data_IF_206250082781
#
_entry.id   IF_206250082781
#
_cell.length_a   1.000
_cell.length_b   1.000
_cell.length_c   1.000
_cell.angle_alpha   90.00
_cell.angle_beta   90.00
_cell.angle_gamma   90.00
#
_symmetry.space_group_name_H-M   'P 1'
#
loop_
_entity.id
_entity.type
_entity.pdbx_description
1 polymer ?
#
# COMPACT_ATOMS: atom_id res chain seq x y z
N UNK A 1 -3.39 4.39 21.68
CA UNK A 1 -4.11 4.46 20.01
C UNK A 1 -4.73 2.72 19.83
N UNK A 2 -6.17 2.68 19.63
CA UNK A 2 -6.78 1.67 19.50
C UNK A 2 -6.92 0.96 18.40
N UNK A 3 -6.06 0.34 18.05
CA UNK A 3 -5.67 -0.45 16.50
C UNK A 3 -6.45 -1.89 16.62
N UNK A 4 -8.14 -0.98 16.96
CA UNK A 4 -9.30 -2.14 16.51
C UNK A 4 -9.76 -1.74 15.22
N UNK A 5 -9.56 -2.86 13.82
CA UNK A 5 -10.18 -2.25 12.38
C UNK A 5 -11.62 -2.32 12.81
N UNK A 6 -12.10 -1.47 13.70
CA UNK A 6 -13.88 -1.09 14.08
C UNK A 6 -14.06 -0.14 13.27
N UNK A 7 -15.12 -0.18 11.80
CA UNK A 7 -15.18 0.46 11.23
C UNK A 7 -16.33 1.77 11.67
N UNK A 8 -16.01 3.08 11.47
CA UNK A 8 -17.85 3.43 11.60
C UNK A 8 -18.82 3.14 11.12
N UNK A 9 -20.01 3.28 11.89
CA UNK A 9 -21.89 2.93 11.61
C UNK A 9 -22.04 3.68 10.03
N UNK A 10 -21.01 4.34 9.24
CA UNK A 10 -21.56 4.61 7.70
C UNK A 10 -21.33 4.03 6.91
N UNK A 11 -21.84 4.23 5.81
CA UNK A 11 -21.45 4.06 4.06
C UNK A 11 -20.07 3.62 3.62
N UNK A 12 -19.46 2.56 3.56
CA UNK A 12 -18.27 2.66 3.04
C UNK A 12 -17.69 3.11 2.29
N UNK A 13 -18.64 3.96 1.44
CA UNK A 13 -18.09 4.73 0.31
C UNK A 13 -19.51 6.02 0.64
N UNK A 14 -19.46 7.04 0.36
CA UNK A 14 -20.26 8.03 0.29
C UNK A 14 -19.64 9.33 -0.93
N UNK A 15 -20.38 9.50 -2.13
CA UNK A 15 -20.23 9.94 -3.45
C UNK A 15 -21.06 11.25 -3.44
N UNK A 16 -20.23 12.92 -2.79
CA UNK A 16 -20.98 13.84 -2.90
C UNK A 16 -20.62 14.19 -4.70
N UNK A 17 -21.88 14.60 -5.50
CA UNK A 17 -22.09 15.44 -6.65
C UNK A 17 -23.31 16.23 -6.87
N UNK A 18 -23.13 17.28 -7.66
CA UNK A 18 -24.32 17.92 -7.62
C UNK A 18 -25.09 18.21 -6.86
N UNK A 19 -24.59 18.74 -5.55
CA UNK A 19 -25.36 18.82 -4.34
C UNK A 19 -26.16 17.39 -3.96
N UNK A 20 -26.21 16.58 -4.38
CA UNK A 20 -26.43 15.17 -3.65
C UNK A 20 -25.59 14.36 -3.07
N UNK A 21 -25.96 13.78 -1.91
CA UNK A 21 -25.42 12.18 -1.53
C UNK A 21 -26.15 11.16 -1.79
N UNK A 22 -24.90 10.49 -2.03
CA UNK A 22 -25.57 9.02 -2.17
C UNK A 22 -24.35 7.99 -1.59
N UNK A 23 -25.05 7.15 -1.08
CA UNK A 23 -24.30 5.77 0.01
C UNK A 23 -24.52 4.46 -0.82
N UNK A 24 -23.12 3.99 -0.38
CA UNK A 24 -23.07 2.37 -1.26
C UNK A 24 -22.80 1.46 -0.07
N UNK A 25 -23.78 0.60 0.43
CA UNK A 25 -24.19 -0.09 1.63
C UNK A 25 -23.73 -1.76 1.78
N UNK A 26 -24.10 -1.95 0.04
CA UNK A 26 -24.42 -3.69 -0.47
C UNK A 26 -23.37 -3.91 -0.11
N UNK A 27 -21.86 -3.50 -0.24
CA UNK A 27 -20.85 -4.10 -0.81
C UNK A 27 -19.94 -4.66 0.74
N UNK A 28 -19.72 -6.06 0.87
CA UNK A 28 -18.69 -6.66 2.06
C UNK A 28 -17.31 -5.13 1.91
N UNK A 29 -17.16 -5.04 3.08
CA UNK A 29 -16.08 -3.84 3.47
C UNK A 29 -15.45 -3.80 4.37
N UNK A 30 -15.21 -5.12 4.83
CA UNK A 30 -14.41 -5.32 5.79
C UNK A 30 -13.12 -5.59 5.62
N UNK A 31 -12.27 -5.06 6.23
CA UNK A 31 -10.77 -5.50 5.88
C UNK A 31 -9.99 -6.86 5.52
N UNK A 32 -10.75 -7.60 6.15
CA UNK A 32 -10.67 -9.59 5.72
C UNK A 32 -10.97 -9.49 4.34
N UNK A 33 -12.26 -9.01 4.23
CA UNK A 33 -12.53 -9.28 2.65
C UNK A 33 -12.05 -9.23 1.31
N UNK A 34 -10.85 -8.07 1.71
CA UNK A 34 -9.86 -7.76 1.07
C UNK A 34 -8.54 -9.08 0.86
N UNK A 35 -8.82 -9.67 2.04
CA UNK A 35 -7.64 -10.58 1.86
C UNK A 35 -8.16 -11.70 0.95
N UNK A 36 -9.67 -12.30 1.38
CA UNK A 36 -10.65 -13.53 1.09
C UNK A 36 -10.36 -13.16 -0.75
N UNK A 37 -10.71 -12.09 -0.93
CA UNK A 37 -11.10 -11.58 -2.67
C UNK A 37 -9.55 -11.73 -3.21
N UNK A 38 -8.64 -10.95 -2.96
CA UNK A 38 -6.99 -10.97 -3.26
C UNK A 38 -7.24 -13.03 -3.49
N UNK A 39 -7.04 -13.66 -2.48
CA UNK A 39 -6.56 -14.76 -2.27
C UNK A 39 -7.25 -16.02 -3.57
N UNK A 40 -8.80 -15.36 -3.69
CA UNK A 40 -9.45 -15.86 -4.80
C UNK A 40 -9.23 -15.51 -6.30
N UNK A 41 -8.71 -14.14 -6.03
CA UNK A 41 -8.24 -13.53 -7.61
C UNK A 41 -7.21 -14.38 -8.30
N UNK A 42 -5.67 -14.69 -6.78
CA UNK A 42 -4.92 -15.20 -7.38
C UNK A 42 -5.23 -17.06 -7.98
N UNK A 43 -6.12 -17.21 -7.15
CA UNK A 43 -6.74 -18.74 -7.26
C UNK A 43 -6.79 -18.63 -8.69
N UNK A 44 -7.56 -18.13 -9.16
CA UNK A 44 -8.29 -17.99 -10.09
C UNK A 44 -7.28 -17.18 -11.93
N UNK A 45 -6.79 -16.52 -11.61
CA UNK A 45 -5.32 -16.49 -12.17
C UNK A 45 -5.01 -17.64 -12.95
N UNK A 46 -4.15 -18.31 -11.75
CA UNK A 46 -3.92 -19.64 -12.25
C UNK A 46 -4.33 -20.04 -12.80
N UNK A 47 -6.05 -20.59 -12.33
CA UNK A 47 -6.71 -21.70 -12.91
C UNK A 47 -6.99 -21.65 -14.30
N UNK A 48 -7.64 -20.18 -14.85
CA UNK A 48 -7.71 -19.74 -15.86
C UNK A 48 -6.96 -18.99 -16.47
N UNK A 49 -4.98 -18.81 -16.78
CA UNK A 49 -4.57 -18.93 -17.11
C UNK A 49 -4.63 -16.68 -17.29
N UNK A 50 -5.13 -16.16 -16.75
CA UNK A 50 -5.56 -14.50 -16.98
C UNK A 50 -4.46 -13.56 -15.93
N UNK A 51 -4.35 -12.96 -16.13
CA UNK A 51 -3.85 -11.75 -15.34
C UNK A 51 -4.40 -11.43 -14.25
N UNK A 52 -3.82 -10.91 -12.92
CA UNK A 52 -4.36 -10.61 -11.90
C UNK A 52 -4.68 -9.33 -11.94
N UNK A 53 -5.61 -8.80 -11.51
CA UNK A 53 -6.46 -7.55 -11.34
C UNK A 53 -5.85 -6.48 -11.07
N UNK A 54 -4.68 -6.94 -9.91
CA UNK A 54 -3.20 -6.14 -9.57
C UNK A 54 -1.94 -6.96 -9.74
N UNK A 55 -1.50 -6.26 -10.76
CA UNK A 55 -0.48 -6.76 -11.32
C UNK A 55 0.64 -6.59 -10.35
N UNK A 56 2.04 -7.47 -10.58
CA UNK A 56 3.33 -7.14 -10.20
C UNK A 56 3.85 -5.93 -10.46
N UNK A 57 3.85 -5.27 -11.56
CA UNK A 57 4.22 -3.77 -12.20
C UNK A 57 3.09 -2.77 -11.63
N UNK A 58 2.18 -3.06 -11.39
CA UNK A 58 0.89 -2.10 -10.75
C UNK A 58 1.26 -1.87 -9.59
N UNK A 59 1.79 -3.25 -8.51
CA UNK A 59 2.31 -2.98 -7.60
C UNK A 59 2.87 -2.44 -7.03
N UNK A 60 4.05 -1.94 -7.73
CA UNK A 60 5.22 -1.17 -7.72
C UNK A 60 4.71 0.14 -7.72
N UNK A 61 4.20 0.18 -8.95
CA UNK A 61 3.19 1.88 -8.88
C UNK A 61 2.83 2.25 -8.04
N UNK A 62 2.06 1.43 -7.17
CA UNK A 62 0.90 1.73 -5.68
C UNK A 62 1.92 1.75 -4.36
N UNK A 63 3.13 0.86 -4.67
CA UNK A 63 4.13 1.09 -3.30
C UNK A 63 4.75 2.46 -3.53
N UNK A 64 5.43 3.00 -5.18
CA UNK A 64 6.18 3.82 -5.30
C UNK A 64 5.07 5.28 -4.94
N UNK A 65 3.69 5.57 -5.27
CA UNK A 65 3.02 6.57 -4.72
C UNK A 65 2.91 6.54 -2.90
N UNK A 66 2.90 5.07 -2.51
CA UNK A 66 2.78 5.44 -0.82
C UNK A 66 3.81 5.87 -0.34
N UNK A 67 5.21 5.54 -0.74
CA UNK A 67 6.63 5.98 -0.28
C UNK A 67 6.66 7.14 -0.64
N UNK A 68 6.38 7.81 -2.19
CA UNK A 68 6.22 9.28 -2.18
C UNK A 68 5.50 10.16 -1.08
N UNK A 69 4.50 9.53 -0.51
CA UNK A 69 3.66 10.81 0.03
C UNK A 69 4.33 10.39 1.55
N UNK A 70 4.52 9.52 1.99
CA UNK A 70 5.81 9.24 3.17
C UNK A 70 6.89 10.50 2.74
N UNK A 71 7.67 9.88 2.07
CA UNK A 71 8.76 11.15 1.55
C UNK A 71 8.16 12.77 1.93
N UNK A 72 7.35 13.16 0.96
CA UNK A 72 6.81 14.44 1.37
C UNK A 72 6.53 14.65 2.22
N UNK A 73 6.09 14.06 3.33
CA UNK A 73 5.94 14.24 4.88
C UNK A 73 6.86 14.61 4.94
N UNK A 74 8.22 13.92 5.05
CA UNK A 74 9.24 13.58 5.90
C UNK A 74 10.33 15.29 5.49
N UNK A 75 10.11 15.52 4.01
CA UNK A 75 10.78 16.86 3.59
C UNK A 75 9.72 17.95 3.97
N UNK A 76 8.40 18.08 4.03
CA UNK A 76 7.94 19.02 3.66
C UNK A 76 7.58 19.72 2.53
N UNK A 77 7.94 18.87 1.43
CA UNK A 77 8.00 19.64 0.13
C UNK A 77 7.01 18.62 -0.95
N UNK A 78 6.98 18.79 -1.90
CA UNK A 78 6.54 18.23 -2.70
C UNK A 78 7.50 16.97 -3.55
N UNK A 79 6.69 15.43 -3.80
CA UNK A 79 7.34 14.75 -4.60
C UNK A 79 6.86 14.41 -5.70
N UNK A 80 7.89 14.43 -7.00
CA UNK A 80 7.26 14.11 -8.16
C UNK A 80 7.25 12.37 -8.62
N UNK A 81 6.20 11.75 -8.96
CA UNK A 81 6.64 10.06 -8.93
C UNK A 81 7.31 9.66 -10.20
N UNK A 82 7.43 10.41 -10.90
CA UNK A 82 8.12 10.28 -12.78
C UNK A 82 9.49 10.20 -12.40
N UNK A 83 9.93 11.25 -10.99
CA UNK A 83 11.22 10.98 -10.36
C UNK A 83 12.10 9.74 -9.17
N UNK A 84 10.91 9.53 -8.60
CA UNK A 84 11.09 8.53 -7.67
C UNK A 84 11.78 7.50 -8.17
N UNK A 85 12.82 7.17 -7.83
CA UNK A 85 13.09 5.87 -7.98
C UNK A 85 14.02 4.65 -6.48
N UNK A 86 13.52 3.64 -7.43
CA UNK A 86 14.07 2.48 -6.27
C UNK A 86 15.29 2.99 -5.43
N UNK A 87 15.39 3.16 -4.11
CA UNK A 87 15.83 3.44 -3.29
C UNK A 87 16.82 2.22 -2.92
N UNK A 88 18.47 2.56 -3.07
CA UNK A 88 19.49 1.94 -2.86
C UNK A 88 19.15 1.03 -1.91
N UNK A 89 18.97 -0.39 -1.69
CA UNK A 89 19.22 -1.60 -0.40
C UNK A 89 20.39 -1.00 0.49
N UNK A 90 20.51 -0.20 1.61
CA UNK A 90 21.55 -0.52 2.70
C UNK A 90 22.23 -1.59 2.38
N UNK A 91 23.59 -1.39 2.46
CA UNK A 91 24.43 -2.68 2.46
C UNK A 91 24.26 -2.67 4.05
N UNK A 92 23.92 -4.30 4.78
CA UNK A 92 24.17 -4.83 5.49
C UNK A 92 25.59 -4.84 6.39
N UNK A 93 25.41 -3.66 7.48
CA UNK A 93 27.08 -3.60 7.92
C UNK A 93 27.64 -5.66 8.70
N UNK A 94 28.24 -6.17 7.91
CA UNK A 94 28.55 -7.00 8.64
C UNK A 94 29.13 -7.01 9.42
N UNK A 95 29.58 -8.19 10.43
CA UNK A 95 30.17 -8.67 11.84
C UNK A 95 31.38 -7.83 11.90
N UNK A 96 32.12 -7.76 10.99
CA UNK A 96 33.53 -7.37 10.54
C UNK A 96 33.67 -5.78 11.07
N UNK A 97 32.86 -5.05 10.70
CA UNK A 97 32.74 -4.00 11.30
C UNK A 97 32.24 -3.30 12.77
N UNK A 98 31.74 -4.47 13.55
CA UNK A 98 31.39 -4.46 14.67
C UNK A 98 32.94 -4.75 15.46
N UNK A 99 34.02 -5.19 14.90
CA UNK A 99 35.28 -5.23 15.21
C UNK A 99 35.95 -4.21 15.56
N UNK A 100 36.26 -3.68 14.03
CA UNK A 100 36.59 -2.71 13.77
C UNK A 100 36.27 -1.66 14.33
N UNK A 101 35.79 -1.25 15.37
CA UNK A 101 35.32 0.16 15.89
C UNK A 101 35.54 0.44 17.27
N UNK A 102 36.51 -0.53 17.65
CA UNK A 102 37.06 -0.77 19.02
C UNK A 102 38.37 -0.81 19.46
N UNK A 103 39.19 0.77 18.22
CA UNK A 103 40.44 0.91 18.57
C UNK A 103 40.39 2.53 18.50
N UNK A 104 40.22 3.51 19.19
CA UNK A 104 40.04 4.96 19.44
C UNK A 104 39.75 4.78 21.19
#
# INVERSE_FOLDING_TARGET
>A
TRCTAEMLPVAPLIMYKDGKMTEFRDDPCDWQDAFINSTHDFIDCIKYDRDPILTGEKGREVLKFALAAIDSSKKNSEIFLDSYEDKPVPKKKGVLSIFFKKKK
#
